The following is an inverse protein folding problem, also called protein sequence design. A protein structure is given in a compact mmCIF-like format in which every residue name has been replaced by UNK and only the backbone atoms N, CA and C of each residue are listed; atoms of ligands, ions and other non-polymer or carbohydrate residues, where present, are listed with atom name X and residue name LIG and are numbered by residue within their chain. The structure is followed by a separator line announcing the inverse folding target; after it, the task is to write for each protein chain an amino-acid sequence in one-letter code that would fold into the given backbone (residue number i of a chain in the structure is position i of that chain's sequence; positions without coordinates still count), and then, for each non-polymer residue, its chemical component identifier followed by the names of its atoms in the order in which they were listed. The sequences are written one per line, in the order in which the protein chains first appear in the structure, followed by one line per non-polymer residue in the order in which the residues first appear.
data_IF_376602813576
#
_entry.id   IF_376602813576
#
_cell.length_a   1.000
_cell.length_b   1.000
_cell.length_c   1.000
_cell.angle_alpha   90.00
_cell.angle_beta   90.00
_cell.angle_gamma   90.00
#
_symmetry.space_group_name_H-M   'P 1'
#
loop_
_entity.id
_entity.type
_entity.pdbx_description
1 polymer ?
#
# COMPACT_ATOMS: atom_id res chain seq x y z
N UNK A 1 41.25 44.56 13.54
CA UNK A 1 41.29 44.02 15.27
C UNK A 1 40.90 42.71 15.97
N UNK A 2 42.61 42.11 16.26
CA UNK A 2 43.07 41.05 16.69
C UNK A 2 41.41 39.67 17.36
N UNK A 3 42.22 38.48 17.01
CA UNK A 3 42.86 37.91 18.06
C UNK A 3 42.27 37.47 19.06
N UNK A 4 42.57 35.78 19.36
CA UNK A 4 43.13 34.85 19.30
C UNK A 4 42.37 33.34 19.85
N UNK A 5 43.26 32.52 19.48
CA UNK A 5 43.10 31.27 19.87
C UNK A 5 43.66 30.75 21.52
N UNK A 6 43.50 29.80 21.77
CA UNK A 6 44.29 28.75 22.52
C UNK A 6 43.79 27.74 23.04
N UNK A 7 43.62 26.45 22.97
CA UNK A 7 44.52 25.07 23.93
C UNK A 7 44.11 24.88 25.05
N UNK A 8 43.47 23.71 25.29
CA UNK A 8 44.08 22.48 25.17
C UNK A 8 44.42 21.63 26.37
N UNK A 9 43.75 21.09 26.72
CA UNK A 9 44.66 19.55 27.97
C UNK A 9 43.65 18.46 27.98
N UNK A 10 44.57 17.31 27.70
CA UNK A 10 43.87 15.47 27.95
C UNK A 10 44.56 15.62 28.85
N UNK A 11 43.78 14.56 29.80
CA UNK A 11 43.93 13.77 30.87
C UNK A 11 44.07 12.05 30.95
N UNK A 12 44.98 11.09 31.33
CA UNK A 12 44.33 9.94 30.54
C UNK A 12 44.74 9.29 31.88
N UNK A 13 44.16 7.56 32.11
CA UNK A 13 44.79 6.91 32.81
C UNK A 13 44.80 6.50 33.72
N UNK A 14 43.98 5.11 34.60
CA UNK A 14 44.59 4.22 35.05
C UNK A 14 43.81 2.81 35.00
N UNK A 15 44.51 1.74 34.84
CA UNK A 15 44.29 0.20 34.59
C UNK A 15 44.04 -0.15 36.59
N UNK A 16 43.21 -1.07 36.91
CA UNK A 16 43.82 -1.81 37.72
C UNK A 16 43.77 -3.57 37.18
N UNK A 17 44.47 -4.15 37.66
CA UNK A 17 44.88 -5.82 37.34
C UNK A 17 44.48 -6.32 38.74
N UNK A 18 43.53 -7.33 38.72
CA UNK A 18 43.55 -8.26 39.91
C UNK A 18 43.74 -9.75 39.21
N UNK A 19 44.70 -10.82 39.76
CA UNK A 19 45.14 -11.88 39.35
C UNK A 19 44.60 -13.33 40.13
N UNK A 20 44.14 -13.61 38.97
CA UNK A 20 44.50 -15.55 39.93
C UNK A 20 44.49 -16.09 41.01
N UNK A 21 43.69 -17.35 41.06
CA UNK A 21 43.94 -18.65 42.07
C UNK A 21 43.20 -19.60 41.25
N UNK A 22 43.96 -20.68 41.21
CA UNK A 22 43.80 -22.08 41.10
C UNK A 22 43.59 -23.15 41.33
N UNK A 23 42.45 -24.37 41.41
CA UNK A 23 42.72 -25.56 42.15
C UNK A 23 41.65 -26.40 41.13
N UNK A 24 41.98 -27.52 40.54
CA UNK A 24 41.56 -28.75 40.35
C UNK A 24 41.54 -30.21 41.39
N UNK A 25 41.51 -30.81 41.57
CA UNK A 25 40.28 -31.67 40.93
C UNK A 25 39.19 -32.64 41.44
N UNK A 26 38.00 -33.33 41.51
CA UNK A 26 37.80 -34.92 41.67
C UNK A 26 36.41 -35.24 41.13
N UNK A 27 36.60 -36.33 39.94
CA UNK A 27 35.40 -37.10 40.47
C UNK A 27 34.17 -37.57 39.63
N UNK A 28 34.14 -38.00 38.76
CA UNK A 28 32.78 -39.62 38.88
C UNK A 28 31.51 -38.83 38.55
N UNK A 29 31.19 -39.43 36.99
CA UNK A 29 29.51 -39.92 36.72
C UNK A 29 30.17 -40.13 35.30
N UNK A 30 29.87 -41.61 34.85
CA UNK A 30 29.25 -41.73 33.41
C UNK A 30 27.16 -41.90 33.37
N UNK A 31 27.51 -40.95 32.28
CA UNK A 31 26.03 -41.08 31.64
C UNK A 31 25.96 -41.32 30.56
N UNK A 32 25.91 -42.69 29.74
CA UNK A 32 25.51 -42.58 28.53
C UNK A 32 24.20 -42.08 27.77
N UNK A 33 25.47 -41.54 26.55
CA UNK A 33 24.68 -40.85 25.69
C UNK A 33 24.13 -41.19 24.64
N UNK A 34 22.51 -41.58 24.32
CA UNK A 34 22.05 -42.29 23.62
C UNK A 34 22.21 -41.68 22.06
N UNK A 35 22.76 -42.51 21.19
CA UNK A 35 23.02 -41.53 19.93
C UNK A 35 21.26 -41.43 19.21
N UNK A 36 20.85 -40.57 18.96
CA UNK A 36 19.15 -40.62 18.36
C UNK A 36 19.66 -40.88 17.18
N UNK A 37 18.36 -41.16 16.51
CA UNK A 37 17.33 -41.34 14.85
C UNK A 37 16.66 -40.79 15.02
N UNK A 38 16.47 -39.25 14.35
CA UNK A 38 15.42 -38.24 14.27
C UNK A 38 14.51 -39.05 13.13
N UNK A 39 13.95 -39.24 12.65
CA UNK A 39 13.35 -39.91 11.55
C UNK A 39 12.76 -38.93 10.65
N UNK A 40 13.48 -37.67 9.87
CA UNK A 40 13.15 -36.38 9.33
C UNK A 40 12.16 -36.84 8.35
N UNK A 41 10.70 -36.79 8.55
CA UNK A 41 9.50 -37.12 6.56
C UNK A 41 9.68 -35.22 6.10
N UNK A 42 10.21 -35.55 5.33
CA UNK A 42 9.90 -34.94 3.69
C UNK A 42 8.93 -34.78 3.67
N UNK A 43 7.87 -33.92 3.93
CA UNK A 43 6.68 -34.15 3.16
C UNK A 43 6.73 -33.17 2.15
N UNK A 44 6.85 -33.76 0.38
CA UNK A 44 6.78 -33.26 -0.48
C UNK A 44 5.41 -32.50 -0.76
N UNK A 45 5.04 -31.35 -0.41
CA UNK A 45 3.92 -30.71 -0.54
C UNK A 45 4.23 -30.81 -2.28
N UNK A 46 3.25 -31.51 -2.87
CA UNK A 46 2.56 -31.24 -4.70
C UNK A 46 1.73 -29.62 -4.83
N UNK A 47 2.52 -28.32 -5.54
CA UNK A 47 1.58 -27.49 -5.96
C UNK A 47 0.34 -28.23 -6.32
N UNK A 48 -1.09 -27.86 -6.06
CA UNK A 48 -1.96 -27.72 -6.22
C UNK A 48 -2.35 -27.02 -7.72
N UNK A 49 -2.68 -26.88 -8.48
CA UNK A 49 -3.02 -26.20 -9.61
C UNK A 49 -3.83 -25.32 -9.19
N UNK A 50 -4.06 -24.22 -9.65
CA UNK A 50 -4.87 -23.01 -9.30
C UNK A 50 -6.54 -23.37 -9.91
N UNK A 51 -7.54 -23.79 -8.72
CA UNK A 51 -8.46 -23.71 -8.79
C UNK A 51 -9.19 -23.00 -9.23
N UNK A 52 -9.80 -22.87 -10.92
CA UNK A 52 -10.52 -21.95 -11.31
C UNK A 52 -11.63 -21.14 -10.89
N UNK A 53 -10.96 -20.13 -10.39
CA UNK A 53 -11.55 -19.34 -8.98
C UNK A 53 -13.07 -18.33 -10.05
N UNK A 54 -14.21 -18.09 -9.86
CA UNK A 54 -14.65 -17.24 -9.78
C UNK A 54 -14.14 -15.96 -10.42
N UNK A 55 -14.34 -15.39 -11.82
CA UNK A 55 -13.95 -14.67 -12.02
C UNK A 55 -13.85 -13.20 -11.61
N UNK A 56 -14.32 -13.33 -9.75
CA UNK A 56 -14.24 -12.66 -8.88
C UNK A 56 -13.51 -12.68 -7.40
N UNK A 57 -12.52 -13.62 -7.69
CA UNK A 57 -11.46 -13.91 -6.24
C UNK A 57 -10.27 -14.41 -7.06
N UNK A 58 -9.59 -13.84 -7.58
CA UNK A 58 -8.57 -13.87 -7.76
C UNK A 58 -7.57 -13.49 -6.20
N UNK A 59 -6.86 -14.00 -6.13
CA UNK A 59 -5.73 -14.20 -4.56
C UNK A 59 -5.18 -13.20 -4.61
N UNK A 60 -4.97 -12.35 -5.29
CA UNK A 60 -4.69 -10.63 -4.99
C UNK A 60 -5.37 -9.48 -5.01
N UNK A 61 -6.55 -10.02 -5.92
CA UNK A 61 -8.15 -9.11 -5.55
C UNK A 61 -7.89 -7.80 -6.26
N UNK A 62 -7.01 -7.31 -7.45
CA UNK A 62 -6.81 -5.74 -7.79
C UNK A 62 -6.14 -5.11 -7.25
N UNK A 63 -5.12 -5.68 -6.09
CA UNK A 63 -3.79 -5.23 -5.38
C UNK A 63 -2.83 -4.87 -6.46
N UNK A 64 -1.88 -3.96 -6.11
CA UNK A 64 -1.24 -3.77 -7.19
C UNK A 64 0.33 -3.75 -6.35
N UNK A 65 1.16 -4.24 -7.45
CA UNK A 65 2.56 -3.85 -6.72
C UNK A 65 3.13 -2.86 -7.22
N UNK A 66 2.46 -2.55 -8.25
CA UNK A 66 3.35 -1.04 -8.44
C UNK A 66 2.26 0.00 -9.53
N UNK A 67 2.18 1.10 -9.64
CA UNK A 67 0.86 1.75 -10.44
C UNK A 67 1.14 1.43 -11.70
N UNK A 68 -0.09 1.26 -12.29
CA UNK A 68 -0.32 0.75 -13.58
C UNK A 68 -0.75 1.78 -14.71
N UNK A 69 -0.63 1.35 -16.01
CA UNK A 69 -1.20 2.35 -17.10
C UNK A 69 -2.81 2.37 -17.01
N UNK A 70 -3.33 3.27 -17.51
CA UNK A 70 -4.88 3.22 -17.62
C UNK A 70 -4.91 2.71 -19.39
N UNK A 71 -4.01 2.07 -19.99
CA UNK A 71 -4.14 1.11 -20.68
C UNK A 71 -4.14 -0.13 -20.67
N UNK A 72 -3.13 -0.29 -19.48
CA UNK A 72 -2.80 -1.62 -19.20
C UNK A 72 -4.00 -2.68 -18.84
N UNK A 73 -5.37 -3.67 -19.95
CA UNK A 73 -6.42 -4.06 -19.68
C UNK A 73 -6.02 -5.64 -19.16
N UNK A 74 -4.56 -5.96 -19.20
CA UNK A 74 -4.51 -7.49 -18.09
C UNK A 74 -4.64 -6.96 -16.64
N UNK A 75 -4.43 -5.94 -16.43
CA UNK A 75 -4.27 -5.59 -14.92
C UNK A 75 -5.88 -5.57 -14.68
N UNK A 76 -6.45 -6.69 -13.49
CA UNK A 76 -7.83 -6.65 -13.07
C UNK A 76 -8.13 -5.05 -12.24
N UNK A 77 -7.20 -4.20 -12.08
CA UNK A 77 -7.69 -2.99 -11.39
C UNK A 77 -8.01 -2.52 -12.48
N UNK A 78 -7.95 -2.40 -13.78
CA UNK A 78 -7.99 -1.78 -14.60
C UNK A 78 -9.06 -2.20 -15.60
N UNK A 79 -8.98 -3.23 -15.87
CA UNK A 79 -10.21 -3.91 -16.79
C UNK A 79 -11.68 -4.42 -16.51
N UNK A 80 -11.39 -3.92 -15.00
CA UNK A 80 -12.84 -4.04 -14.14
C UNK A 80 -13.42 -3.01 -14.10
N UNK A 81 -12.85 -1.58 -14.50
CA UNK A 81 -13.22 -0.38 -13.99
C UNK A 81 -14.72 -0.56 -14.83
N UNK A 82 -15.45 0.26 -13.88
CA UNK A 82 -17.01 0.79 -15.54
C UNK A 82 -15.85 1.11 -16.57
N UNK A 83 -16.90 0.26 -18.03
CA UNK A 83 -16.33 1.16 -19.28
C UNK A 83 -16.45 2.88 -19.40
N UNK A 84 -17.45 3.12 -19.11
CA UNK A 84 -17.49 4.67 -19.03
C UNK A 84 -16.41 5.32 -18.33
N UNK A 85 -16.26 4.85 -17.13
CA UNK A 85 -14.95 5.52 -16.29
C UNK A 85 -13.70 5.34 -17.13
N UNK A 86 -13.43 3.68 -17.13
CA UNK A 86 -12.38 3.68 -18.07
C UNK A 86 -11.67 4.33 -19.45
N UNK A 87 -13.05 4.77 -20.41
CA UNK A 87 -12.61 5.44 -21.28
C UNK A 87 -12.13 6.97 -20.68
N UNK A 88 -13.32 7.44 -19.75
CA UNK A 88 -12.47 8.75 -19.23
C UNK A 88 -11.37 8.89 -18.81
N UNK A 89 -11.16 8.35 -18.09
CA UNK A 89 -9.59 8.08 -17.57
C UNK A 89 -8.55 8.19 -18.69
N UNK A 90 -8.79 6.83 -20.14
CA UNK A 90 -7.91 7.23 -20.90
C UNK A 90 -8.19 8.25 -21.95
N UNK A 91 -8.96 8.51 -21.86
CA UNK A 91 -8.79 10.01 -22.79
C UNK A 91 -8.25 11.19 -21.72
N UNK A 92 -8.26 11.45 -20.22
CA UNK A 92 -7.74 12.38 -19.68
C UNK A 92 -6.34 11.97 -19.54
N UNK A 93 -5.85 10.71 -19.58
CA UNK A 93 -4.32 10.26 -19.90
C UNK A 93 -3.25 10.56 -21.00
N UNK A 94 -4.79 10.79 -22.23
CA UNK A 94 -3.95 11.22 -23.79
C UNK A 94 -4.02 12.50 -23.46
N UNK A 95 -5.06 13.09 -22.60
CA UNK A 95 -4.79 14.77 -23.01
C UNK A 95 -3.47 15.31 -21.96
N UNK A 96 -3.64 14.35 -20.88
CA UNK A 96 -2.54 14.95 -19.77
C UNK A 96 -0.95 15.32 -20.58
N UNK A 97 -0.63 13.56 -21.21
CA UNK A 97 0.21 13.17 -22.05
C UNK A 97 0.61 14.03 -22.88
N UNK A 98 -0.25 14.71 -23.75
CA UNK A 98 -0.21 16.15 -24.84
C UNK A 98 0.75 17.08 -23.77
N UNK A 99 0.35 17.35 -22.63
CA UNK A 99 0.44 18.22 -21.66
C UNK A 99 2.08 18.27 -20.95
N UNK A 100 2.70 16.62 -21.44
CA UNK A 100 3.92 16.63 -19.93
C UNK A 100 3.35 16.07 -18.95
N UNK A 101 2.21 15.42 -18.56
CA UNK A 101 1.91 15.09 -17.96
C UNK A 101 1.55 13.45 -17.48
N UNK A 102 1.87 12.88 -17.31
CA UNK A 102 1.85 11.32 -16.87
C UNK A 102 0.97 11.06 -15.70
N UNK A 103 -0.03 10.43 -16.12
CA UNK A 103 -1.27 9.60 -15.48
C UNK A 103 -1.16 8.10 -14.90
N UNK A 104 -0.95 7.43 -13.94
CA UNK A 104 -0.91 6.37 -13.70
C UNK A 104 -2.02 5.88 -12.77
N UNK A 105 -2.29 4.42 -12.84
CA UNK A 105 -3.43 3.94 -11.30
C UNK A 105 -2.79 3.72 -10.58
N UNK A 106 -3.09 4.25 -9.35
CA UNK A 106 -2.35 3.41 -8.05
C UNK A 106 -3.25 2.71 -7.51
N UNK A 107 -4.58 2.58 -7.95
CA UNK A 107 -5.91 1.81 -7.56
C UNK A 107 -6.48 1.68 -8.38
N UNK A 108 -7.80 0.78 -8.67
CA UNK A 108 -8.64 1.27 -9.51
C UNK A 108 -9.86 0.20 -9.42
N UNK A 109 -10.07 -0.89 -9.69
CA UNK A 109 -11.42 -2.01 -9.26
C UNK A 109 -10.68 -2.49 -7.79
N UNK A 110 -11.19 -2.87 -7.23
CA UNK A 110 -10.95 -3.78 -5.92
C UNK A 110 -12.01 -5.39 -5.96
N UNK A 111 -11.70 -6.01 -4.85
CA UNK A 111 -12.44 -7.56 -4.79
C UNK A 111 -12.87 -6.90 -3.28
N UNK A 112 -14.39 -7.10 -3.27
CA UNK A 112 -14.47 -7.36 -1.36
C UNK A 112 -13.67 -7.68 -0.63
N UNK A 113 -12.96 -8.85 -0.73
CA UNK A 113 -12.04 -9.12 0.17
C UNK A 113 -10.94 -8.52 0.30
N UNK A 114 -10.14 -7.98 -1.19
CA UNK A 114 -9.16 -7.07 -0.72
C UNK A 114 -9.72 -5.81 0.07
N UNK A 115 -10.53 -5.36 -0.16
CA UNK A 115 -11.41 -3.96 0.25
C UNK A 115 -11.49 -4.64 1.99
N UNK A 116 -12.14 -5.63 1.87
CA UNK A 116 -12.15 -5.75 3.99
C UNK A 116 -10.80 -5.37 4.52
N UNK A 117 -9.86 -6.27 3.68
CA UNK A 117 -8.66 -6.50 4.19
C UNK A 117 -7.73 -4.73 4.56
N UNK A 118 -7.77 -3.80 3.52
CA UNK A 118 -7.54 -2.77 3.45
C UNK A 118 -8.57 -2.02 5.28
N UNK A 119 -9.60 -2.25 5.47
CA UNK A 119 -10.49 -2.02 6.65
C UNK A 119 -10.09 -2.43 7.49
N UNK A 120 -9.85 -3.55 7.68
CA UNK A 120 -9.45 -4.84 8.91
C UNK A 120 -7.83 -3.99 9.23
N UNK A 121 -6.83 -3.35 8.53
CA UNK A 121 -5.52 -3.06 8.30
C UNK A 121 -5.83 -1.73 9.29
N UNK A 122 -6.64 -0.91 8.32
CA UNK A 122 -6.67 0.47 9.16
C UNK A 122 -7.09 0.82 10.32
N UNK A 123 -8.30 -0.66 10.85
CA UNK A 123 -8.74 -0.45 11.62
C UNK A 123 -7.63 -0.91 13.24
N UNK A 124 -6.37 -2.06 12.52
CA UNK A 124 -5.41 -1.87 13.46
C UNK A 124 -4.57 -0.42 13.36
N UNK A 125 -4.31 0.45 12.17
CA UNK A 125 -3.66 1.49 12.39
C UNK A 125 -4.40 2.82 13.08
N UNK A 126 -5.66 2.95 13.20
CA UNK A 126 -6.43 4.11 13.82
C UNK A 126 -6.91 3.47 15.08
N UNK A 127 -6.87 2.33 15.73
CA UNK A 127 -7.47 1.54 16.68
C UNK A 127 -8.91 1.49 17.02
N UNK A 128 -9.69 2.11 16.10
CA UNK A 128 -11.57 1.40 15.53
C UNK A 128 -11.42 1.72 14.88
N UNK A 129 -12.69 1.25 13.87
CA UNK A 129 -13.58 1.10 12.91
C UNK A 129 -14.12 2.85 12.86
N UNK A 130 -14.72 3.42 13.55
CA UNK A 130 -15.40 4.62 13.41
C UNK A 130 -13.75 5.69 12.95
N UNK A 131 -12.83 5.13 13.05
CA UNK A 131 -11.39 6.22 12.43
C UNK A 131 -11.24 5.78 11.31
N UNK A 132 -11.15 4.14 11.61
CA UNK A 132 -10.78 3.90 9.99
C UNK A 132 -11.75 3.63 9.16
N UNK A 133 -12.45 4.27 8.78
CA UNK A 133 -13.99 4.53 7.68
C UNK A 133 -13.31 6.18 7.93
N UNK A 134 -12.65 6.94 8.20
CA UNK A 134 -12.50 8.48 7.12
C UNK A 134 -11.93 7.82 6.60
N UNK A 135 -11.41 6.86 6.21
CA UNK A 135 -9.99 6.63 5.32
C UNK A 135 -9.98 5.81 4.76
N UNK A 136 -10.90 4.74 4.97
CA UNK A 136 -11.47 3.22 4.33
C UNK A 136 -12.85 2.73 4.08
N UNK A 137 -13.77 2.93 3.15
CA UNK A 137 -14.58 2.98 2.97
C UNK A 137 -14.95 1.30 3.07
N UNK A 138 -16.27 1.12 3.76
CA UNK A 138 -16.50 -0.66 4.01
C UNK A 138 -16.44 -1.44 2.37
N UNK A 139 -16.56 -2.37 2.79
CA UNK A 139 -16.80 -3.58 1.18
C UNK A 139 -18.12 -3.33 -0.08
N UNK A 140 -19.28 -2.69 1.06
CA UNK A 140 -20.44 -2.39 0.65
C UNK A 140 -20.60 -1.22 0.08
N UNK A 141 -19.66 -0.14 0.63
CA UNK A 141 -19.67 1.01 0.29
C UNK A 141 -18.89 1.40 -0.70
N UNK A 142 -17.53 0.94 -0.68
CA UNK A 142 -16.47 1.14 -1.93
C UNK A 142 -16.68 1.56 -2.80
N UNK A 143 -16.80 2.16 -4.08
CA UNK A 143 -17.03 2.21 -5.21
C UNK A 143 -15.75 1.89 -5.96
N UNK A 144 -14.54 1.90 -5.47
CA UNK A 144 -13.49 0.51 -6.30
C UNK A 144 -14.24 -0.61 -6.44
N UNK A 145 -14.96 -1.31 -5.39
CA UNK A 145 -15.71 -2.56 -5.25
C UNK A 145 -16.77 -2.76 -6.65
N UNK A 146 -17.13 -1.63 -6.63
CA UNK A 146 -17.97 -1.27 -8.18
C UNK A 146 -17.93 -1.00 -9.25
N UNK A 147 -16.44 -1.06 -9.20
CA UNK A 147 -15.82 -0.44 -10.40
C UNK A 147 -16.16 1.18 -11.06
N UNK A 148 -16.53 1.92 -10.24
CA UNK A 148 -17.04 3.37 -10.21
C UNK A 148 -15.95 4.13 -10.12
N UNK A 149 -14.38 3.65 -9.57
CA UNK A 149 -14.10 5.01 -8.66
C UNK A 149 -12.11 4.35 -8.87
N UNK A 150 -11.42 5.35 -9.08
CA UNK A 150 -9.78 4.90 -9.58
C UNK A 150 -8.94 6.23 -8.80
N UNK A 151 -8.33 5.73 -8.49
CA UNK A 151 -6.92 6.52 -7.45
C UNK A 151 -5.76 6.57 -8.51
N UNK A 152 -5.88 7.74 -9.27
CA UNK A 152 -4.43 8.13 -9.81
C UNK A 152 -3.44 9.45 -9.06
N UNK A 153 -2.46 8.44 -9.79
CA UNK A 153 -1.07 9.28 -9.51
C UNK A 153 -0.03 9.14 -10.81
N UNK A 154 0.74 9.88 -10.63
CA UNK A 154 1.82 10.26 -9.40
C UNK A 154 1.41 11.84 -8.46
N UNK A 155 1.99 11.75 -7.34
CA UNK A 155 1.10 13.40 -7.09
C UNK A 155 1.31 14.52 -7.79
N UNK A 156 2.17 14.35 -8.51
CA UNK A 156 2.80 15.53 -9.02
C UNK A 156 1.22 15.79 -10.13
N UNK A 157 0.73 14.80 -10.96
CA UNK A 157 -0.34 14.62 -11.42
C UNK A 157 -1.69 15.83 -11.16
N UNK A 158 -1.55 15.64 -9.38
CA UNK A 158 -2.79 15.88 -9.14
C UNK A 158 -3.01 17.80 -9.41
N UNK A 159 -2.82 18.12 -9.66
CA UNK A 159 -2.29 19.67 -9.90
C UNK A 159 -3.17 19.60 -11.23
N UNK A 160 -2.69 19.04 -12.30
CA UNK A 160 -3.66 18.61 -13.69
C UNK A 160 -4.67 18.36 -13.38
N UNK A 161 -5.43 16.72 -13.07
CA UNK A 161 -6.48 16.56 -12.77
C UNK A 161 -7.49 17.36 -11.99
N UNK A 162 -7.11 18.39 -11.07
CA UNK A 162 -7.97 18.96 -10.50
C UNK A 162 -8.39 20.17 -11.13
N UNK A 163 -7.77 20.33 -12.54
CA UNK A 163 -7.71 21.92 -13.07
C UNK A 163 -8.80 21.06 -14.72
N UNK A 164 -8.37 20.22 -14.83
CA UNK A 164 -8.65 19.32 -16.24
C UNK A 164 -9.44 18.32 -16.07
N UNK A 165 -9.83 17.03 -15.05
CA UNK A 165 -10.48 16.36 -14.65
C UNK A 165 -12.23 16.02 -15.52
N UNK A 166 -12.99 17.48 -14.86
CA UNK A 166 -14.34 17.41 -15.43
C UNK A 166 -14.99 17.73 -16.89
N UNK A 167 -13.63 17.91 -17.20
CA UNK A 167 -13.78 18.09 -18.90
C UNK A 167 -14.29 16.65 -19.82
N UNK A 168 -13.69 15.60 -18.94
CA UNK A 168 -13.43 14.27 -19.12
C UNK A 168 -15.10 13.73 -17.96
N UNK A 169 -15.39 14.11 -17.27
CA UNK A 169 -16.28 13.92 -16.25
C UNK A 169 -15.96 13.89 -15.04
N UNK A 170 -14.70 13.64 -14.92
CA UNK A 170 -14.41 12.77 -13.91
C UNK A 170 -14.01 14.02 -12.74
N UNK A 171 -14.84 13.57 -11.37
CA UNK A 171 -14.65 14.66 -10.24
C UNK A 171 -13.93 13.60 -9.16
N UNK A 172 -13.07 14.67 -8.30
CA UNK A 172 -12.48 14.36 -7.32
C UNK A 172 -13.97 14.37 -5.70
N UNK A 173 -13.76 13.67 -5.00
CA UNK A 173 -15.15 13.17 -4.29
C UNK A 173 -14.86 13.41 -2.81
N UNK A 174 -13.11 13.52 -2.51
CA UNK A 174 -13.13 13.51 -0.85
C UNK A 174 -11.93 15.09 -1.04
N UNK A 175 -12.84 15.49 -0.55
CA UNK A 175 -11.59 16.67 0.07
C UNK A 175 -10.14 16.21 0.67
N UNK A 176 -10.38 15.18 1.23
CA UNK A 176 -9.04 14.77 1.52
C UNK A 176 -8.55 13.91 0.89
N UNK A 177 -8.73 13.13 -0.62
CA UNK A 177 -8.22 12.71 -0.91
C UNK A 177 -8.07 13.07 -2.90
N UNK A 178 -6.78 13.80 -2.83
CA UNK A 178 -6.52 14.51 -4.38
C UNK A 178 -6.39 13.37 -5.31
N UNK A 179 -6.40 11.74 -4.85
CA UNK A 179 -6.12 10.95 -5.88
C UNK A 179 -7.34 10.05 -6.28
N UNK A 180 -8.36 10.35 -5.81
CA UNK A 180 -9.91 10.12 -5.52
C UNK A 180 -10.74 10.19 -7.01
N UNK A 181 -10.72 9.87 -7.82
CA UNK A 181 -11.81 10.19 -8.97
C UNK A 181 -13.02 9.28 -9.17
N UNK A 182 -14.21 9.92 -9.60
CA UNK A 182 -15.67 9.12 -10.17
C UNK A 182 -15.90 10.00 -11.19
N UNK A 183 -16.84 8.83 -11.94
CA UNK A 183 -17.32 9.94 -13.25
C UNK A 183 -18.73 10.31 -13.08
N UNK A 184 -18.77 11.46 -12.37
CA UNK A 184 -19.74 11.77 -11.60
C UNK A 184 -20.11 13.66 -12.34
N UNK A 185 -19.18 14.09 -13.26
CA UNK A 185 -19.93 15.70 -13.48
C UNK A 185 -20.82 15.65 -14.30
N UNK A 186 -21.86 16.18 -13.92
CA UNK A 186 -23.46 16.64 -14.75
C UNK A 186 -23.21 16.56 -16.33
N UNK A 187 -24.09 16.86 -16.63
CA UNK A 187 -23.70 17.97 -18.42
C UNK A 187 -23.89 19.04 -18.53
N UNK A 188 -23.75 19.51 -17.34
CA UNK A 188 -23.21 20.84 -17.48
C UNK A 188 -21.44 21.08 -16.86
N UNK A 189 -20.77 19.82 -16.11
CA UNK A 189 -19.64 19.43 -16.18
C UNK A 189 -19.39 19.93 -14.65
N UNK A 190 -20.33 20.17 -13.97
CA UNK A 190 -20.65 20.08 -12.49
C UNK A 190 -19.92 19.39 -12.08
N UNK A 191 -18.89 19.48 -11.02
CA UNK A 191 -19.07 18.34 -9.66
C UNK A 191 -19.92 18.27 -8.93
N UNK A 192 -20.45 16.91 -8.43
CA UNK A 192 -21.45 17.57 -6.77
C UNK A 192 -20.30 17.91 -5.92
N UNK A 193 -20.81 18.39 -4.67
CA UNK A 193 -19.82 18.63 -3.60
C UNK A 193 -19.01 17.68 -2.98
N UNK A 194 -17.85 18.41 -2.71
CA UNK A 194 -16.63 17.47 -1.93
C UNK A 194 -17.28 16.62 -0.84
N UNK A 195 -17.17 15.43 -0.38
CA UNK A 195 -17.44 14.65 0.94
C UNK A 195 -16.28 15.02 1.46
N UNK A 196 -16.99 15.15 3.13
CA UNK A 196 -15.23 15.75 3.49
C UNK A 196 -13.96 14.38 3.94
N UNK A 197 -14.57 12.70 3.97
CA UNK A 197 -13.69 12.15 3.93
C UNK A 197 -14.56 10.58 3.22
N UNK A 198 -13.96 9.85 3.48
CA UNK A 198 -14.78 8.29 2.94
C UNK A 198 -16.23 8.07 3.79
N UNK A 199 -16.18 8.03 5.18
CA UNK A 199 -17.11 8.24 6.14
C UNK A 199 -18.69 8.53 5.70
N UNK A 200 -18.93 9.63 4.54
CA UNK A 200 -19.69 10.70 4.35
C UNK A 200 -19.81 11.98 4.95
#
# INVERSE_FOLDING_TARGET
MSRSAVVGVAIAATLALSACHAAEPAAGGHSDAVAGIVLVTAQTTVPQPPSSGTLGEEPDGGALSAPVSPFDTTSLAVIRLDPPLLRAVQDAANSAAADGVTLVITSGWRSRAFQQQLLDDAVQTYGSLAVARQWVATPDESHHVQGKAVDIGPASAYGWMLAHSTQFGLCQVFANEKWHYELTADAEGQCPPLRTNAAG
#
